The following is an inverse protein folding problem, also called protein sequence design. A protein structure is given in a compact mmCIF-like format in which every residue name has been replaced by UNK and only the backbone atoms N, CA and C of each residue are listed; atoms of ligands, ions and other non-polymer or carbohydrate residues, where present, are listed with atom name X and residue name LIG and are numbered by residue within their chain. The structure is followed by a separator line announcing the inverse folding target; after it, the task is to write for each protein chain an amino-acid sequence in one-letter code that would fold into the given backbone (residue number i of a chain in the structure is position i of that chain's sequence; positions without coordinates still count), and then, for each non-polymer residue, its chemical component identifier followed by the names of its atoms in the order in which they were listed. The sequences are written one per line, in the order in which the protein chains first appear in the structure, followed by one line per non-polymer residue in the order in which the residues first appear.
data_IF_478525094895
#
_entry.id   IF_478525094895
#
_cell.length_a   1.000
_cell.length_b   1.000
_cell.length_c   1.000
_cell.angle_alpha   90.00
_cell.angle_beta   90.00
_cell.angle_gamma   90.00
#
_symmetry.space_group_name_H-M   'P 1'
#
loop_
_entity.id
_entity.type
_entity.pdbx_description
1 polymer ?
#
# COMPACT_ATOMS: atom_id res chain seq x y z
N UNK A 1 22.77 -23.03 34.31
CA UNK A 1 21.58 -23.93 34.30
C UNK A 1 21.24 -24.25 33.30
N UNK A 2 20.44 -23.58 32.33
CA UNK A 2 19.83 -23.98 30.91
C UNK A 2 20.61 -24.21 30.12
N UNK A 3 22.02 -23.63 29.49
CA UNK A 3 23.11 -23.79 28.84
C UNK A 3 23.08 -24.91 28.78
N UNK A 4 23.64 -25.97 29.30
CA UNK A 4 23.76 -27.39 30.14
C UNK A 4 22.89 -28.40 29.45
N UNK A 5 21.70 -27.86 29.55
CA UNK A 5 20.12 -28.57 29.05
C UNK A 5 20.72 -28.95 27.98
N UNK A 6 20.46 -28.07 26.78
CA UNK A 6 20.83 -27.96 25.64
C UNK A 6 21.47 -29.40 25.10
N UNK A 7 22.04 -29.72 25.77
CA UNK A 7 23.01 -30.97 25.19
C UNK A 7 22.56 -32.38 25.84
N UNK A 8 21.27 -32.13 26.53
CA UNK A 8 20.62 -33.38 27.31
C UNK A 8 19.65 -34.36 26.36
N UNK A 9 20.18 -35.67 26.57
CA UNK A 9 19.90 -36.99 26.08
C UNK A 9 18.18 -36.91 25.74
N UNK A 10 17.47 -36.38 26.59
CA UNK A 10 15.35 -36.27 26.73
C UNK A 10 15.35 -35.05 25.87
N UNK A 11 15.17 -35.60 24.89
CA UNK A 11 14.51 -34.09 23.76
C UNK A 11 13.20 -33.40 24.71
N UNK A 12 13.01 -33.38 25.62
CA UNK A 12 12.09 -32.62 26.06
C UNK A 12 12.39 -31.88 27.36
N UNK A 13 13.69 -32.64 27.21
CA UNK A 13 14.98 -31.59 28.48
C UNK A 13 15.15 -30.23 27.68
N UNK A 14 15.80 -31.13 26.33
CA UNK A 14 16.20 -29.81 25.37
C UNK A 14 15.49 -28.80 25.03
N UNK A 15 14.14 -29.18 24.50
CA UNK A 15 13.45 -28.18 24.33
C UNK A 15 12.73 -27.05 24.94
N UNK A 16 12.42 -27.97 26.16
CA UNK A 16 11.90 -26.82 27.26
C UNK A 16 13.13 -25.78 27.39
N UNK A 17 14.75 -26.21 27.76
CA UNK A 17 15.96 -25.56 27.37
C UNK A 17 15.47 -24.40 26.30
N UNK A 18 15.84 -24.83 25.08
CA UNK A 18 15.57 -23.86 24.16
C UNK A 18 14.25 -23.07 24.09
N UNK A 19 12.97 -23.17 24.82
CA UNK A 19 11.54 -22.39 25.04
C UNK A 19 12.17 -21.68 25.85
N UNK A 20 12.54 -21.94 27.10
CA UNK A 20 13.16 -20.98 28.40
C UNK A 20 14.44 -19.72 27.97
N UNK A 21 15.34 -20.47 26.69
CA UNK A 21 16.43 -18.86 26.64
C UNK A 21 15.58 -18.39 25.67
N UNK A 22 14.37 -18.53 24.76
CA UNK A 22 13.70 -18.08 24.03
C UNK A 22 13.20 -16.66 24.74
N UNK A 23 12.60 -16.99 26.28
CA UNK A 23 12.24 -15.93 26.90
C UNK A 23 13.30 -15.06 27.37
N UNK A 24 14.15 -15.71 27.85
CA UNK A 24 15.46 -15.04 29.10
C UNK A 24 16.27 -14.27 28.56
N UNK A 25 17.28 -15.04 27.67
CA UNK A 25 18.28 -14.88 26.82
C UNK A 25 18.33 -13.43 26.59
N UNK A 26 19.93 -12.90 27.03
CA UNK A 26 20.07 -11.57 26.96
C UNK A 26 20.79 -11.82 25.46
N UNK A 27 21.04 -10.38 24.79
CA UNK A 27 21.64 -9.84 23.83
C UNK A 27 23.64 -11.09 23.37
N UNK A 28 24.00 -10.52 25.03
CA UNK A 28 25.54 -11.01 24.81
C UNK A 28 25.36 -13.06 24.69
N UNK A 29 24.21 -13.74 25.42
CA UNK A 29 24.30 -14.75 25.33
C UNK A 29 23.25 -15.26 24.06
N UNK A 30 22.62 -14.26 23.17
CA UNK A 30 21.90 -14.31 21.54
C UNK A 30 22.61 -15.88 21.19
N UNK A 31 23.99 -15.27 20.84
CA UNK A 31 24.71 -16.31 19.94
C UNK A 31 24.76 -17.97 20.42
N UNK A 32 24.30 -18.18 21.53
CA UNK A 32 23.90 -19.59 21.89
C UNK A 32 22.69 -19.94 21.14
N UNK A 33 21.49 -18.98 21.33
CA UNK A 33 20.53 -19.77 20.11
C UNK A 33 21.05 -19.79 18.53
N UNK A 34 21.68 -18.83 18.23
CA UNK A 34 22.39 -18.47 17.20
C UNK A 34 23.00 -19.63 16.46
N UNK A 35 23.58 -20.97 17.54
CA UNK A 35 24.30 -21.61 17.16
C UNK A 35 23.84 -22.65 16.80
N UNK A 36 22.56 -23.37 17.69
CA UNK A 36 21.43 -23.71 17.77
C UNK A 36 20.40 -23.91 16.38
N UNK A 37 20.23 -22.83 15.60
CA UNK A 37 19.68 -23.01 14.26
C UNK A 37 20.60 -22.59 13.30
N UNK A 38 22.05 -22.19 13.53
CA UNK A 38 22.27 -22.49 12.70
C UNK A 38 23.37 -23.36 12.21
N UNK A 39 23.99 -24.46 12.64
CA UNK A 39 24.54 -25.94 13.33
C UNK A 39 23.99 -26.64 14.72
N UNK A 40 22.42 -26.94 14.07
CA UNK A 40 22.03 -27.46 15.49
C UNK A 40 22.60 -28.55 15.59
N UNK A 41 23.03 -29.07 17.10
CA UNK A 41 23.60 -30.54 17.69
C UNK A 41 22.61 -31.30 17.36
N UNK A 42 21.02 -30.58 17.53
CA UNK A 42 20.11 -31.81 17.69
C UNK A 42 19.34 -31.19 16.09
N UNK A 43 19.49 -31.69 15.25
CA UNK A 43 18.47 -31.27 13.91
C UNK A 43 17.08 -31.58 14.38
N UNK A 44 16.73 -32.90 14.82
CA UNK A 44 15.05 -32.77 15.39
C UNK A 44 14.37 -31.42 16.41
N UNK A 45 15.59 -30.86 16.64
CA UNK A 45 15.07 -29.82 17.50
C UNK A 45 14.98 -28.53 16.62
N UNK A 46 15.25 -28.08 15.20
CA UNK A 46 15.67 -27.31 14.80
C UNK A 46 14.61 -25.93 14.53
N UNK A 47 13.28 -26.74 14.79
CA UNK A 47 11.80 -26.05 14.42
C UNK A 47 11.73 -25.28 16.00
N UNK A 48 11.90 -25.92 17.19
CA UNK A 48 12.23 -25.34 18.55
C UNK A 48 13.07 -24.10 18.42
N UNK A 49 14.33 -24.71 18.38
CA UNK A 49 15.19 -23.56 18.29
C UNK A 49 15.32 -22.10 17.20
N UNK A 50 14.24 -22.85 16.34
CA UNK A 50 13.82 -21.30 15.53
C UNK A 50 13.28 -20.65 16.10
N UNK A 51 11.81 -21.24 16.60
CA UNK A 51 11.05 -20.00 17.13
C UNK A 51 11.69 -19.66 18.22
N UNK A 52 12.72 -20.35 19.04
CA UNK A 52 12.95 -19.42 20.69
C UNK A 52 13.91 -18.23 19.84
N UNK A 53 14.92 -18.74 19.16
CA UNK A 53 15.63 -17.51 18.74
C UNK A 53 14.23 -16.38 18.10
N UNK A 54 13.52 -16.72 17.25
CA UNK A 54 12.24 -15.64 16.87
C UNK A 54 11.80 -14.84 18.00
N UNK A 55 11.28 -15.74 19.27
CA UNK A 55 11.30 -14.93 20.33
C UNK A 55 11.40 -14.02 20.86
N UNK A 56 13.61 -14.31 21.46
CA UNK A 56 14.77 -13.42 21.52
C UNK A 56 14.61 -12.69 21.26
N UNK A 57 14.51 -12.52 19.84
CA UNK A 57 15.25 -11.44 18.91
C UNK A 57 14.16 -10.26 19.06
N UNK A 58 12.48 -10.60 18.79
CA UNK A 58 11.66 -9.78 19.11
C UNK A 58 11.55 -9.12 20.29
N UNK A 59 11.71 -9.60 21.11
CA UNK A 59 11.32 -9.06 22.23
C UNK A 59 12.85 -8.32 22.91
N UNK A 60 13.92 -8.59 22.36
CA UNK A 60 15.19 -7.93 22.61
C UNK A 60 15.04 -6.47 22.57
N UNK A 61 15.54 -5.67 23.70
CA UNK A 61 15.70 -4.13 23.72
C UNK A 61 16.36 -3.43 23.01
N UNK A 62 17.60 -4.00 22.80
CA UNK A 62 18.62 -3.33 21.67
C UNK A 62 18.18 -4.09 19.99
N UNK A 63 17.51 -3.62 19.94
CA UNK A 63 17.02 -3.97 18.24
C UNK A 63 17.86 -4.06 17.12
N UNK A 64 18.87 -3.01 17.37
CA UNK A 64 19.75 -3.10 16.59
C UNK A 64 21.13 -3.79 16.52
N UNK A 65 21.34 -4.00 17.34
CA UNK A 65 22.67 -4.86 17.52
C UNK A 65 21.52 -6.27 17.84
N UNK A 66 20.63 -6.43 17.88
CA UNK A 66 20.21 -7.88 17.38
C UNK A 66 20.17 -7.94 16.02
N UNK A 67 19.86 -6.73 15.53
CA UNK A 67 19.38 -7.01 13.77
C UNK A 67 20.69 -7.71 13.47
N UNK A 68 22.13 -6.70 14.29
CA UNK A 68 23.55 -6.96 13.50
C UNK A 68 23.99 -8.34 13.59
N UNK A 69 23.84 -8.98 15.08
CA UNK A 69 24.40 -10.41 15.66
C UNK A 69 23.52 -11.18 14.42
N UNK A 70 22.16 -11.15 13.84
CA UNK A 70 21.20 -11.93 13.11
C UNK A 70 22.19 -11.58 11.67
N UNK A 71 22.47 -10.81 11.15
CA UNK A 71 22.95 -10.15 10.06
C UNK A 71 23.96 -11.17 9.62
N UNK A 72 24.72 -11.29 10.77
CA UNK A 72 25.98 -11.78 10.97
C UNK A 72 26.21 -13.46 10.92
N UNK A 73 25.20 -13.84 11.66
CA UNK A 73 24.59 -15.19 11.27
C UNK A 73 24.05 -15.65 9.81
N UNK A 74 23.09 -14.89 9.47
CA UNK A 74 22.32 -15.21 7.75
C UNK A 74 23.80 -15.32 7.08
N UNK A 75 24.60 -14.60 6.84
CA UNK A 75 25.79 -14.42 6.09
C UNK A 75 26.60 -16.09 6.09
N UNK A 76 27.02 -16.31 7.43
CA UNK A 76 27.36 -17.82 7.65
C UNK A 76 26.76 -19.41 7.87
N UNK A 77 25.17 -18.56 7.65
CA UNK A 77 24.26 -19.75 7.44
C UNK A 77 24.46 -20.77 6.43
N UNK A 78 23.91 -21.73 6.43
CA UNK A 78 24.06 -23.01 5.21
C UNK A 78 22.31 -22.40 4.76
N UNK A 79 22.36 -22.64 3.47
CA UNK A 79 20.98 -22.46 2.33
C UNK A 79 19.82 -22.93 3.27
N UNK A 80 19.50 -23.44 3.65
CA UNK A 80 18.51 -24.05 4.39
C UNK A 80 18.39 -23.49 5.75
N UNK A 81 18.87 -22.52 6.06
CA UNK A 81 18.47 -21.95 7.57
C UNK A 81 18.38 -19.79 7.11
N UNK A 82 19.14 -19.78 5.89
CA UNK A 82 18.73 -18.33 5.33
C UNK A 82 17.26 -17.91 5.37
N UNK A 83 16.62 -18.22 4.76
CA UNK A 83 15.13 -18.44 4.86
C UNK A 83 14.34 -17.73 6.53
N UNK A 84 14.69 -18.83 7.51
CA UNK A 84 13.86 -18.48 8.86
C UNK A 84 14.71 -17.18 9.37
N UNK A 85 16.39 -16.64 9.29
CA UNK A 85 16.81 -15.65 9.81
C UNK A 85 16.72 -14.25 8.79
N UNK A 86 16.10 -14.89 7.47
CA UNK A 86 15.73 -13.28 6.99
C UNK A 86 14.23 -12.94 7.56
N UNK A 87 12.86 -13.97 7.78
CA UNK A 87 12.24 -13.61 8.40
C UNK A 87 12.17 -13.02 9.97
N UNK A 88 13.20 -13.46 10.87
CA UNK A 88 13.48 -12.69 12.11
C UNK A 88 13.58 -11.75 11.61
N UNK A 89 14.66 -11.17 11.14
CA UNK A 89 15.60 -9.79 10.40
C UNK A 89 14.20 -8.65 10.40
N UNK A 90 13.30 -9.33 9.17
CA UNK A 90 12.10 -8.80 9.19
C UNK A 90 11.40 -8.34 10.10
N UNK A 91 10.92 -9.11 11.49
CA UNK A 91 10.47 -8.97 12.66
C UNK A 91 11.25 -8.30 13.30
N UNK A 92 12.47 -8.26 14.01
CA UNK A 92 13.18 -7.05 14.07
C UNK A 92 12.97 -5.69 13.85
N UNK A 93 13.51 -5.64 12.51
CA UNK A 93 13.62 -4.57 11.46
C UNK A 93 14.59 -3.47 11.73
N UNK A 94 14.64 -2.42 11.31
CA UNK A 94 16.01 -1.13 11.55
C UNK A 94 16.40 -1.60 10.30
N UNK A 95 17.73 -0.75 10.14
CA UNK A 95 18.56 -0.51 8.96
C UNK A 95 19.68 -1.84 8.52
N UNK A 96 19.65 -2.43 9.60
CA UNK A 96 20.75 -3.52 9.34
C UNK A 96 20.08 -4.48 8.84
N UNK A 97 18.63 -5.18 9.29
CA UNK A 97 17.57 -5.81 8.68
C UNK A 97 17.31 -5.93 7.16
N UNK A 98 16.79 -4.30 7.22
CA UNK A 98 16.54 -3.90 5.91
C UNK A 98 17.74 -3.68 4.85
N UNK A 99 18.71 -3.83 4.93
CA UNK A 99 19.79 -3.60 3.94
C UNK A 99 20.09 -5.25 4.05
N UNK A 100 20.20 -6.12 4.84
CA UNK A 100 20.55 -7.71 5.10
C UNK A 100 19.15 -8.61 3.63
N UNK A 101 18.12 -7.76 3.97
CA UNK A 101 16.78 -8.36 3.33
C UNK A 101 17.25 -7.56 1.92
N UNK A 102 17.62 -6.14 1.94
CA UNK A 102 18.01 -5.84 0.47
C UNK A 102 18.56 -6.26 -0.68
N UNK A 103 20.02 -6.95 0.48
CA UNK A 103 21.21 -7.38 -0.56
C UNK A 103 20.62 -8.74 -0.67
N UNK A 104 19.82 -9.61 -0.19
CA UNK A 104 19.30 -10.81 -0.64
C UNK A 104 18.04 -11.15 -1.01
N UNK A 105 17.50 -9.79 -1.45
CA UNK A 105 16.46 -9.32 -3.00
C UNK A 105 17.49 -9.77 -4.07
N UNK A 106 18.30 -9.08 -3.79
CA UNK A 106 19.42 -9.59 -5.37
C UNK A 106 20.28 -10.18 -5.35
N UNK A 107 19.99 -11.31 -4.42
CA UNK A 107 21.63 -12.45 -4.66
C UNK A 107 20.81 -12.93 -5.77
N UNK A 108 21.74 -14.39 -6.39
CA UNK A 108 21.47 -14.64 -7.52
C UNK A 108 21.13 -16.52 -6.77
N UNK A 109 20.27 -16.37 -6.09
CA UNK A 109 19.17 -17.52 -5.36
C UNK A 109 17.91 -17.09 -5.56
N UNK A 110 16.82 -17.58 -5.92
CA UNK A 110 15.96 -17.53 -6.42
C UNK A 110 14.83 -17.66 -5.31
N UNK A 111 14.80 -18.40 -4.14
CA UNK A 111 14.62 -18.50 -3.15
C UNK A 111 14.79 -17.56 -1.57
N UNK A 112 16.06 -16.54 -1.75
CA UNK A 112 16.15 -15.59 -0.93
C UNK A 112 15.66 -14.59 -1.82
N UNK A 113 15.51 -14.57 -3.01
CA UNK A 113 15.41 -13.44 -3.61
C UNK A 113 13.37 -13.15 -3.62
N UNK A 114 12.62 -14.16 -3.82
CA UNK A 114 11.35 -14.14 -2.76
C UNK A 114 11.17 -14.05 -1.53
N UNK A 115 11.69 -14.27 -0.77
CA UNK A 115 11.29 -14.21 0.42
C UNK A 115 11.63 -13.42 0.92
N UNK A 116 12.56 -12.35 0.42
CA UNK A 116 13.62 -10.98 0.39
C UNK A 116 12.15 -10.18 0.19
N UNK A 117 12.24 -10.38 -0.84
CA UNK A 117 11.48 -8.86 -1.87
C UNK A 117 9.83 -9.23 -0.98
N UNK A 118 9.12 -10.17 -0.77
CA UNK A 118 7.63 -10.84 0.31
C UNK A 118 7.73 -9.86 1.56
N UNK A 119 9.15 -9.98 1.86
CA UNK A 119 9.32 -9.67 3.42
C UNK A 119 9.51 -8.00 3.29
N UNK A 120 10.03 -7.42 2.82
CA UNK A 120 10.04 -5.97 1.98
C UNK A 120 8.98 -5.31 1.74
N UNK A 121 8.10 -5.82 0.51
CA UNK A 121 7.03 -5.05 0.28
C UNK A 121 5.73 -5.47 1.21
N UNK A 122 5.87 -5.50 2.46
CA UNK A 122 5.26 -5.25 3.77
C UNK A 122 6.19 -5.09 5.01
N UNK A 123 7.05 -3.99 4.45
CA UNK A 123 8.34 -3.60 5.84
C UNK A 123 7.31 -2.22 6.60
N UNK A 124 6.49 -2.35 7.15
CA UNK A 124 6.18 -1.23 8.20
C UNK A 124 7.17 0.36 8.34
N UNK A 125 7.47 0.90 7.20
CA UNK A 125 8.32 1.89 7.83
C UNK A 125 8.47 2.36 6.53
N UNK A 126 8.76 3.99 6.55
CA UNK A 126 8.82 4.55 5.39
C UNK A 126 10.65 4.80 5.36
N UNK A 127 11.51 4.31 6.07
CA UNK A 127 12.39 4.47 5.56
C UNK A 127 13.09 2.91 4.91
N UNK A 128 11.90 1.98 4.64
CA UNK A 128 12.75 1.34 3.46
C UNK A 128 12.31 2.18 1.83
N UNK A 129 11.71 2.99 2.21
CA UNK A 129 11.34 4.06 0.74
C UNK A 129 12.72 4.00 -0.49
N UNK A 130 13.34 4.40 0.15
CA UNK A 130 14.86 4.23 -0.97
C UNK A 130 15.23 2.69 -1.16
N UNK A 131 15.55 1.51 -0.51
CA UNK A 131 15.47 -0.01 -0.55
C UNK A 131 14.42 -0.39 -1.44
N UNK A 132 13.29 -0.12 -1.71
CA UNK A 132 11.76 -0.55 -2.12
C UNK A 132 11.93 0.35 -3.65
N UNK A 133 12.47 1.42 -3.86
CA UNK A 133 12.35 2.07 -4.74
C UNK A 133 13.47 1.68 -6.07
N UNK A 134 14.35 1.70 -5.00
CA UNK A 134 15.86 0.88 -5.93
C UNK A 134 15.77 -1.01 -6.53
N UNK A 135 14.75 -1.37 -5.33
CA UNK A 135 14.45 -2.48 -6.17
C UNK A 135 13.67 -2.64 -7.24
N UNK A 136 12.67 -1.58 -6.89
CA UNK A 136 11.56 -1.61 -8.20
C UNK A 136 12.63 -1.14 -9.57
N UNK A 137 13.24 -0.96 -9.94
CA UNK A 137 14.24 -0.68 -10.61
C UNK A 137 15.64 -1.68 -11.11
N UNK A 138 15.95 -1.99 -9.74
CA UNK A 138 17.10 -3.15 -10.20
C UNK A 138 16.82 -4.55 -9.96
N UNK A 139 15.85 -4.96 -9.21
CA UNK A 139 15.53 -6.24 -8.82
C UNK A 139 15.25 -7.18 -10.08
N UNK A 140 16.13 -8.55 -10.05
CA UNK A 140 16.48 -9.29 -11.03
C UNK A 140 15.38 -9.34 -11.94
N UNK A 141 14.22 -10.31 -11.54
CA UNK A 141 12.98 -10.93 -12.18
C UNK A 141 11.69 -9.59 -12.24
N UNK A 142 10.86 -9.18 -12.78
CA UNK A 142 9.63 -8.57 -12.90
C UNK A 142 9.29 -8.49 -11.71
N UNK A 143 8.48 -9.54 -11.11
CA UNK A 143 7.76 -10.09 -10.14
C UNK A 143 8.23 -9.62 -9.42
N UNK A 144 9.75 -9.51 -8.82
CA UNK A 144 10.11 -9.13 -7.45
C UNK A 144 10.37 -6.93 -7.81
N UNK A 145 10.76 -6.47 -8.82
CA UNK A 145 10.07 -5.32 -9.04
C UNK A 145 8.95 -4.76 -9.06
N UNK A 146 7.82 -5.42 -9.33
CA UNK A 146 6.35 -5.11 -9.09
C UNK A 146 6.23 -5.22 -7.88
N UNK A 147 6.48 -6.38 -6.92
CA UNK A 147 6.64 -6.24 -5.48
C UNK A 147 6.97 -5.04 -4.73
N UNK A 148 8.18 -5.06 -4.90
CA UNK A 148 9.01 -3.90 -4.47
C UNK A 148 8.23 -2.45 -4.33
N UNK A 149 7.64 -2.46 -5.95
CA UNK A 149 6.95 -0.66 -6.18
C UNK A 149 5.61 -0.86 -5.44
N UNK A 150 5.00 -1.81 -5.44
CA UNK A 150 3.45 -1.77 -4.68
C UNK A 150 3.86 -1.81 -3.44
N UNK A 151 4.70 -1.97 -2.71
CA UNK A 151 5.37 -1.83 -1.26
C UNK A 151 5.65 -0.30 -0.88
N UNK A 152 6.44 0.39 -2.10
CA UNK A 152 7.22 1.72 -1.78
C UNK A 152 5.58 2.83 -1.86
N UNK A 153 4.55 1.77 -2.68
CA UNK A 153 3.38 2.81 -3.02
C UNK A 153 2.49 2.93 -1.76
N UNK A 154 2.39 1.44 -0.95
CA UNK A 154 1.97 1.29 0.18
C UNK A 154 2.28 2.14 0.79
N UNK A 155 3.94 2.36 1.27
CA UNK A 155 4.17 3.20 2.48
C UNK A 155 3.85 4.95 2.16
N UNK A 156 3.55 4.82 0.69
CA UNK A 156 3.06 6.84 0.35
C UNK A 156 1.32 6.19 0.73
N UNK A 157 0.68 5.51 0.45
CA UNK A 157 -0.73 5.17 0.66
C UNK A 157 -0.62 5.14 2.29
N UNK A 158 0.03 4.61 3.02
CA UNK A 158 -0.48 4.59 4.94
C UNK A 158 0.09 4.91 5.94
N UNK A 159 1.45 5.84 5.49
CA UNK A 159 1.92 6.78 6.48
C UNK A 159 1.66 8.17 6.27
N UNK A 160 1.68 8.67 7.03
CA UNK A 160 1.37 10.12 7.54
C UNK A 160 3.05 11.08 7.07
N UNK A 161 3.05 11.49 6.33
CA UNK A 161 3.81 12.94 5.28
C UNK A 161 3.04 13.61 4.69
N UNK A 162 4.01 14.76 4.24
CA UNK A 162 3.48 16.27 3.48
C UNK A 162 3.21 15.85 2.76
N UNK A 163 1.96 16.46 1.76
CA UNK A 163 1.63 16.78 0.52
C UNK A 163 2.79 16.68 -0.09
N UNK A 164 3.86 17.26 -0.42
CA UNK A 164 4.89 17.46 -0.76
C UNK A 164 5.61 16.28 -1.33
N UNK A 165 6.11 15.41 0.06
CA UNK A 165 6.81 14.36 0.41
C UNK A 165 5.87 13.34 -0.48
N UNK A 166 4.77 13.32 -0.23
CA UNK A 166 4.23 12.16 -0.97
C UNK A 166 3.72 12.12 -2.10
N UNK A 167 3.48 13.10 -2.60
CA UNK A 167 3.39 13.61 -3.91
C UNK A 167 5.16 13.02 -4.97
N UNK A 168 6.66 13.49 -4.37
CA UNK A 168 7.51 13.08 -4.70
C UNK A 168 7.52 11.70 -4.23
N UNK A 169 7.33 10.80 -3.67
CA UNK A 169 6.97 9.57 -3.88
C UNK A 169 6.31 9.07 -4.64
N UNK A 170 4.85 9.19 -5.25
CA UNK A 170 4.25 9.38 -6.18
C UNK A 170 5.19 9.62 -7.65
N UNK A 171 5.42 10.39 -7.80
CA UNK A 171 6.64 11.05 -9.25
C UNK A 171 7.53 9.87 -8.99
N UNK A 172 8.14 9.07 -8.15
CA UNK A 172 9.38 8.31 -8.13
C UNK A 172 8.41 6.98 -8.41
N UNK A 173 7.20 6.60 -8.12
CA UNK A 173 6.59 6.01 -8.83
C UNK A 173 6.26 5.39 -10.06
N UNK A 174 5.45 7.04 -10.56
CA UNK A 174 5.42 6.85 -11.63
C UNK A 174 6.54 6.79 -13.18
N UNK A 175 7.74 6.87 -12.46
CA UNK A 175 9.05 6.78 -13.21
C UNK A 175 9.96 5.39 -12.97
N UNK A 176 9.26 4.69 -12.37
CA UNK A 176 10.04 3.29 -11.66
C UNK A 176 9.33 2.46 -12.63
N UNK A 177 7.77 2.63 -13.55
CA UNK A 177 7.13 1.63 -14.20
C UNK A 177 6.68 2.14 -15.34
N UNK A 178 6.59 1.70 -16.25
CA UNK A 178 5.35 1.60 -17.16
C UNK A 178 4.39 0.83 -16.95
N UNK A 179 3.64 0.25 -16.11
CA UNK A 179 2.62 -0.97 -16.34
C UNK A 179 1.79 0.22 -15.60
N UNK A 180 0.48 0.03 -16.25
CA UNK A 180 -0.81 0.94 -15.94
C UNK A 180 -1.45 0.61 -14.40
N UNK A 181 -1.01 -0.85 -14.21
CA UNK A 181 -1.86 -1.66 -13.17
C UNK A 181 -1.43 -0.44 -11.50
N UNK A 182 0.52 -0.58 -11.45
CA UNK A 182 0.92 0.43 -10.53
C UNK A 182 0.89 1.76 -10.54
N UNK A 183 0.60 2.72 -11.81
CA UNK A 183 0.09 3.89 -11.94
C UNK A 183 -0.82 4.14 -11.70
N UNK A 184 -2.35 3.31 -11.89
CA UNK A 184 -3.15 3.53 -11.50
C UNK A 184 -3.49 3.78 -9.71
N UNK A 185 -2.50 2.57 -8.98
CA UNK A 185 -2.54 2.59 -7.81
C UNK A 185 -1.94 3.75 -7.46
N UNK A 186 -0.84 4.23 -7.90
CA UNK A 186 -0.81 5.62 -7.23
C UNK A 186 -1.30 6.84 -7.47
N UNK A 187 -2.01 7.28 -8.58
CA UNK A 187 -3.64 7.26 -8.59
C UNK A 187 -4.87 7.76 -7.53
N UNK A 188 -4.66 6.49 -6.85
CA UNK A 188 -5.60 6.18 -5.43
C UNK A 188 -4.87 6.20 -4.28
N UNK A 189 -3.28 6.42 -4.48
CA UNK A 189 -2.83 7.58 -2.90
C UNK A 189 -3.33 8.83 -2.95
N UNK A 190 -2.93 9.40 -4.36
CA UNK A 190 -3.51 11.13 -4.88
C UNK A 190 -5.08 11.66 -4.10
N UNK A 191 -5.68 10.28 -4.99
CA UNK A 191 -6.85 10.37 -4.23
C UNK A 191 -7.49 10.75 -2.66
N UNK A 192 -6.63 9.68 -2.05
CA UNK A 192 -6.66 9.20 -0.45
C UNK A 192 -5.72 10.59 0.07
N UNK A 193 -4.85 11.12 -0.17
CA UNK A 193 -4.34 12.20 0.18
C UNK A 193 -3.68 12.90 -0.50
N UNK A 194 -5.35 14.07 -0.89
CA UNK A 194 -5.61 15.38 -1.57
C UNK A 194 -4.17 16.63 -1.09
N UNK A 195 -3.64 16.82 -2.39
CA UNK A 195 -2.47 17.74 -2.10
C UNK A 195 -2.66 19.10 -3.21
N UNK A 196 -2.08 20.02 -3.55
CA UNK A 196 -1.67 21.04 -4.57
C UNK A 196 -0.90 20.32 -5.63
N UNK A 197 -0.01 19.48 -4.53
CA UNK A 197 1.38 19.03 -5.47
C UNK A 197 1.01 17.64 -6.36
N UNK A 198 0.07 16.79 -5.51
CA UNK A 198 -0.60 15.83 -5.72
C UNK A 198 -1.88 15.88 -7.30
N UNK A 199 -2.67 17.02 -6.99
CA UNK A 199 -3.34 18.22 -8.32
C UNK A 199 -2.42 17.85 -9.62
N UNK A 200 -1.11 18.13 -9.36
CA UNK A 200 -0.28 19.14 -10.27
C UNK A 200 0.22 17.55 -10.76
N UNK A 201 0.56 16.60 -10.15
CA UNK A 201 1.37 15.36 -10.68
C UNK A 201 -0.14 14.37 -11.39
N UNK A 202 -1.53 14.70 -11.06
CA UNK A 202 -2.70 14.23 -11.66
C UNK A 202 -2.75 14.71 -12.87
N UNK A 203 -2.86 16.43 -13.16
CA UNK A 203 -3.25 17.08 -14.28
C UNK A 203 -1.83 16.01 -15.12
N UNK A 204 -0.89 15.77 -14.71
CA UNK A 204 0.16 16.33 -15.90
C UNK A 204 0.21 14.64 -16.56
N UNK A 205 -0.48 13.50 -15.28
CA UNK A 205 -0.71 12.19 -16.04
C UNK A 205 -2.02 11.94 -17.06
N UNK A 206 -2.76 13.02 -17.02
CA UNK A 206 -3.91 13.20 -18.03
C UNK A 206 -3.36 13.23 -19.45
N UNK A 207 -1.73 13.70 -19.76
CA UNK A 207 -1.51 13.09 -21.08
C UNK A 207 -1.23 12.50 -21.71
N UNK A 208 -1.54 11.12 -20.47
CA UNK A 208 -1.13 9.53 -20.67
C UNK A 208 -2.30 8.95 -21.70
N UNK A 209 -2.61 8.62 -22.75
CA UNK A 209 -4.04 8.30 -23.26
C UNK A 209 -4.60 7.41 -22.17
N UNK A 210 -3.91 6.15 -21.95
CA UNK A 210 -4.15 5.23 -21.39
C UNK A 210 -4.59 5.31 -19.71
N UNK A 211 -3.76 6.36 -19.23
CA UNK A 211 -3.91 6.78 -17.81
C UNK A 211 -5.46 8.14 -17.60
N UNK A 212 -5.86 8.41 -18.88
CA UNK A 212 -6.17 9.56 -18.71
C UNK A 212 -7.85 10.00 -17.96
N UNK A 213 -8.88 8.63 -18.27
CA UNK A 213 -9.80 9.15 -17.22
C UNK A 213 -9.58 8.58 -15.62
N UNK A 214 -8.61 7.66 -15.48
CA UNK A 214 -7.97 7.67 -13.98
C UNK A 214 -7.84 9.02 -13.29
N UNK A 215 -6.14 9.61 -14.58
CA UNK A 215 -6.07 10.95 -13.95
C UNK A 215 -7.21 11.86 -13.76
N UNK A 216 -8.03 11.99 -14.63
CA UNK A 216 -8.82 13.20 -14.32
C UNK A 216 -9.62 12.85 -13.88
N UNK A 217 -10.12 11.53 -12.66
CA UNK A 217 -10.97 11.28 -11.89
C UNK A 217 -10.34 11.28 -10.11
N UNK A 218 -8.87 11.34 -10.24
CA UNK A 218 -7.95 11.95 -9.38
C UNK A 218 -7.69 13.32 -9.66
N UNK A 219 -7.84 14.06 -10.48
CA UNK A 219 -7.60 15.59 -10.26
C UNK A 219 -8.60 15.90 -10.26
N UNK A 220 -9.95 15.56 -10.32
CA UNK A 220 -11.21 16.39 -10.43
C UNK A 220 -11.61 15.76 -8.03
N UNK A 221 -11.00 14.93 -8.21
CA UNK A 221 -11.19 14.59 -6.48
C UNK A 221 -10.31 15.38 -5.88
N UNK A 222 -9.00 15.62 -6.24
CA UNK A 222 -8.36 16.44 -5.43
C UNK A 222 -8.54 17.71 -5.53
N UNK A 223 -9.06 18.33 -6.82
CA UNK A 223 -9.70 19.75 -6.56
C UNK A 223 -10.64 19.90 -5.92
N UNK A 224 -11.69 19.02 -5.62
CA UNK A 224 -12.71 19.54 -4.89
C UNK A 224 -12.31 19.47 -3.69
N UNK A 225 -11.35 18.65 -2.84
CA UNK A 225 -10.93 18.61 -1.59
C UNK A 225 -10.21 19.68 -1.13
N UNK A 226 -9.01 20.12 -2.39
CA UNK A 226 -7.91 21.40 -1.95
C UNK A 226 -8.35 22.61 -2.68
N UNK A 227 -9.42 22.66 -3.42
CA UNK A 227 -10.51 23.63 -3.99
C UNK A 227 -10.97 24.79 -3.19
N UNK A 228 -10.99 24.39 -1.78
CA UNK A 228 -11.77 25.40 -0.68
C UNK A 228 -10.79 26.54 -0.54
N UNK A 229 -9.50 26.78 -0.82
CA UNK A 229 -8.78 27.77 -0.51
C UNK A 229 -7.95 28.19 -1.56
N UNK A 230 -8.09 28.09 -2.92
CA UNK A 230 -6.81 28.88 -3.85
C UNK A 230 -7.27 28.92 -5.68
N UNK A 231 -6.81 29.99 -6.43
CA UNK A 231 -6.66 30.41 -7.04
C UNK A 231 -6.23 29.33 -8.35
N UNK A 232 -4.71 28.27 -7.64
CA UNK A 232 -3.75 27.86 -8.42
C UNK A 232 -4.63 26.63 -8.58
N UNK A 233 -5.22 25.75 -8.00
CA UNK A 233 -5.96 24.34 -8.38
C UNK A 233 -6.61 24.77 -9.62
N UNK A 234 -7.93 26.16 -9.88
CA UNK A 234 -8.45 26.30 -10.73
C UNK A 234 -8.19 26.38 -12.10
N UNK A 235 -6.85 27.54 -12.30
CA UNK A 235 -5.86 27.48 -13.70
C UNK A 235 -5.16 26.41 -13.53
N UNK A 236 -4.65 24.82 -12.93
CA UNK A 236 -4.35 24.18 -13.47
C UNK A 236 -5.29 23.08 -14.14
N UNK A 237 -6.81 23.05 -13.83
CA UNK A 237 -7.49 22.28 -14.06
C UNK A 237 -8.12 22.55 -15.60
N UNK A 238 -8.50 24.30 -15.50
CA UNK A 238 -8.38 24.81 -16.69
C UNK A 238 -7.34 24.37 -18.05
N UNK A 239 -6.53 24.85 -17.35
CA UNK A 239 -5.26 24.35 -18.67
C UNK A 239 -5.32 22.89 -19.36
N UNK A 240 -6.16 21.98 -18.78
CA UNK A 240 -6.41 20.51 -19.26
C UNK A 240 -8.09 20.68 -19.83
N UNK A 241 -8.53 21.89 -19.71
CA UNK A 241 -9.88 22.06 -20.22
C UNK A 241 -11.45 21.23 -18.86
N UNK A 242 -11.13 20.77 -17.91
CA UNK A 242 -11.62 21.14 -16.73
C UNK A 242 -12.10 22.24 -16.08
N UNK A 243 -12.71 23.38 -17.08
CA UNK A 243 -12.62 24.65 -16.49
C UNK A 243 -14.03 24.38 -14.97
N UNK A 244 -14.62 25.68 -14.26
CA UNK A 244 -15.51 25.84 -14.07
C UNK A 244 -16.85 25.67 -14.86
N UNK A 245 -17.58 24.65 -14.13
CA UNK A 245 -19.09 24.65 -14.91
C UNK A 245 -19.91 24.65 -14.46
N UNK A 246 -21.45 25.66 -15.03
CA UNK A 246 -22.40 25.70 -14.51
C UNK A 246 -23.19 24.15 -14.33
N UNK A 247 -23.06 23.35 -13.33
CA UNK A 247 -24.06 21.57 -13.34
C UNK A 247 -25.23 22.10 -12.88
N UNK A 248 -26.67 22.03 -13.59
CA UNK A 248 -27.70 22.05 -12.80
C UNK A 248 -27.95 20.25 -13.20
N UNK A 249 -28.50 19.69 -11.58
CA UNK A 249 -29.29 18.66 -12.33
C UNK A 249 -30.70 18.64 -12.45
N UNK A 250 -31.12 18.27 -13.63
CA UNK A 250 -32.41 18.38 -14.03
C UNK A 250 -33.58 17.01 -13.20
N UNK A 251 -32.87 15.73 -13.58
CA UNK A 251 -33.54 14.43 -12.77
C UNK A 251 -32.64 13.68 -12.45
N UNK A 252 -32.91 12.84 -11.24
CA UNK A 252 -32.36 11.53 -11.31
C UNK A 252 -32.40 10.61 -10.28
N UNK A 253 -32.11 9.37 -11.07
CA UNK A 253 -33.28 8.16 -10.42
C UNK A 253 -32.16 6.85 -10.23
N UNK A 254 -32.07 6.60 -9.11
CA UNK A 254 -31.93 5.13 -8.55
C UNK A 254 -31.84 4.08 -8.28
N UNK A 255 -31.55 2.84 -8.86
CA UNK A 255 -32.66 1.60 -8.78
C UNK A 255 -32.11 0.23 -9.64
N UNK A 256 -33.14 -0.42 -10.08
CA UNK A 256 -33.06 -1.26 -11.09
C UNK A 256 -34.75 -1.84 -11.31
N UNK A 257 -34.40 -1.85 -12.68
CA UNK A 257 -36.28 -2.03 -13.47
C UNK A 257 -37.14 -1.34 -12.95
N UNK A 258 -38.18 -1.45 -12.16
CA UNK A 258 -39.53 -0.82 -11.89
C UNK A 258 -39.19 -0.04 -10.67
N UNK A 259 -37.94 -0.74 -9.40
CA UNK A 259 -37.74 -0.60 -8.59
C UNK A 259 -36.48 0.57 -8.73
N UNK A 260 -37.29 2.06 -8.78
CA UNK A 260 -36.77 3.17 -9.15
C UNK A 260 -36.72 4.25 -7.94
N UNK A 261 -35.98 4.69 -7.38
CA UNK A 261 -36.20 6.09 -6.49
C UNK A 261 -35.69 7.13 -7.22
N UNK A 262 -36.59 8.71 -6.98
CA UNK A 262 -35.87 9.82 -7.26
C UNK A 262 -35.12 10.39 -6.56
N UNK A 263 -33.87 10.44 -6.55
CA UNK A 263 -32.76 11.18 -5.86
C UNK A 263 -32.20 12.53 -6.42
N UNK A 264 -33.07 13.38 -7.20
CA UNK A 264 -32.87 14.98 -7.79
C UNK A 264 -32.20 15.46 -7.09
N UNK A 265 -33.47 15.75 -5.66
CA UNK A 265 -32.94 17.16 -4.89
C UNK A 265 -31.88 16.08 -3.88
N UNK A 266 -31.44 15.47 -3.71
CA UNK A 266 -30.25 14.90 -3.18
C UNK A 266 -28.83 14.76 -3.53
N UNK A 267 -29.18 14.71 -4.96
CA UNK A 267 -28.04 14.81 -5.70
C UNK A 267 -28.19 16.88 -5.92
N UNK A 268 -28.84 17.00 -5.95
CA UNK A 268 -28.77 18.86 -6.11
C UNK A 268 -27.67 19.42 -5.12
N UNK A 269 -28.19 18.53 -3.71
CA UNK A 269 -27.08 19.52 -3.18
C UNK A 269 -25.69 18.99 -2.73
N UNK A 270 -25.14 18.03 -3.91
CA UNK A 270 -24.20 17.88 -4.01
C UNK A 270 -23.28 18.28 -5.22
N UNK A 271 -23.99 18.94 -6.38
CA UNK A 271 -23.82 19.57 -7.20
C UNK A 271 -22.26 20.69 -7.15
N UNK A 272 -21.68 21.06 -7.60
CA UNK A 272 -21.20 21.74 -7.59
C UNK A 272 -20.60 22.60 -8.59
N UNK A 273 -19.64 23.50 -9.02
CA UNK A 273 -19.01 23.93 -10.35
C UNK A 273 -17.90 23.32 -10.86
N UNK A 274 -17.45 21.63 -10.38
CA UNK A 274 -17.16 20.64 -11.44
C UNK A 274 -18.22 19.48 -12.19
N UNK A 275 -17.52 19.16 -12.86
CA UNK A 275 -18.26 17.86 -13.53
C UNK A 275 -18.33 16.47 -12.36
N UNK A 276 -18.36 16.96 -11.32
CA UNK A 276 -17.86 15.95 -10.27
C UNK A 276 -18.90 15.86 -9.32
N UNK A 277 -19.80 14.77 -9.10
CA UNK A 277 -20.57 14.87 -7.45
C UNK A 277 -20.24 13.79 -6.85
N UNK A 278 -19.87 14.75 -5.34
CA UNK A 278 -19.31 13.55 -4.07
C UNK A 278 -20.20 13.71 -3.34
N UNK A 279 -20.23 12.45 -3.16
CA UNK A 279 -21.43 11.91 -1.74
C UNK A 279 -21.06 12.22 -0.46
N UNK A 280 -21.58 12.15 0.22
CA UNK A 280 -20.97 12.33 1.61
C UNK A 280 -20.18 10.93 2.18
N UNK A 281 -20.97 9.37 1.99
CA UNK A 281 -20.36 8.26 2.06
C UNK A 281 -20.25 7.92 0.58
N UNK A 282 -19.41 6.84 0.28
CA UNK A 282 -19.40 5.99 -0.88
C UNK A 282 -20.33 5.30 -1.17
N UNK A 283 -21.50 4.51 -0.05
CA UNK A 283 -22.25 3.98 -0.45
C UNK A 283 -23.36 4.69 -1.07
N UNK A 284 -24.11 4.72 -2.25
CA UNK A 284 -25.66 5.06 -2.87
C UNK A 284 -26.05 4.81 -2.31
N UNK A 285 -26.29 4.05 -1.07
CA UNK A 285 -27.79 2.91 -0.80
C UNK A 285 -27.94 4.02 0.39
N UNK A 286 -26.68 4.14 1.17
CA UNK A 286 -26.82 5.37 2.08
C UNK A 286 -26.87 6.97 1.79
N UNK A 287 -26.10 7.05 1.08
CA UNK A 287 -26.43 8.57 0.42
C UNK A 287 -27.16 9.06 0.30
N UNK A 288 -28.07 8.23 -0.92
CA UNK A 288 -29.57 8.30 -1.68
C UNK A 288 -30.36 8.20 -1.15
N UNK A 289 -30.34 8.03 0.86
CA UNK A 289 -32.00 7.90 1.44
C UNK A 289 -32.44 6.57 0.99
N UNK A 290 -31.42 5.26 1.44
CA UNK A 290 -31.79 4.07 1.24
C UNK A 290 -32.09 2.83 0.37
N UNK A 291 -31.90 1.36 0.29
CA UNK A 291 -31.47 0.79 -0.76
C UNK A 291 -33.15 0.78 -1.44
N UNK A 292 -33.49 1.11 -2.80
CA UNK A 292 -34.55 1.12 -3.40
C UNK A 292 -34.77 -0.69 -4.25
N UNK A 293 -34.10 -1.14 -4.43
CA UNK A 293 -33.94 -2.66 -4.40
C UNK A 293 -32.86 -3.97 -3.91
N UNK A 294 -33.00 -4.27 -2.94
CA UNK A 294 -32.24 -5.19 -2.01
C UNK A 294 -32.36 -6.51 -2.93
N UNK A 295 -30.48 -6.82 -2.29
CA UNK A 295 -30.37 -7.98 -3.57
C UNK A 295 -30.31 -7.81 -4.86
N UNK A 296 -29.92 -6.65 -5.56
CA UNK A 296 -30.25 -6.69 -6.87
C UNK A 296 -29.56 -5.49 -7.34
N UNK A 297 -28.08 -5.19 -8.28
CA UNK A 297 -27.11 -4.53 -8.73
C UNK A 297 -28.11 -3.16 -9.03
N UNK A 298 -27.75 -1.95 -8.54
CA UNK A 298 -28.43 -0.73 -9.23
C UNK A 298 -28.08 0.07 -9.94
N UNK A 299 -28.22 1.03 -10.70
CA UNK A 299 -27.96 2.11 -11.56
C UNK A 299 -28.14 3.45 -11.12
N UNK A 300 -27.76 4.32 -11.15
CA UNK A 300 -27.66 5.92 -10.95
C UNK A 300 -27.82 6.15 -12.26
N UNK A 301 -29.04 6.99 -13.14
CA UNK A 301 -29.04 7.49 -13.83
C UNK A 301 -29.55 9.06 -13.61
N UNK A 302 -28.77 10.05 -13.95
CA UNK A 302 -28.79 11.18 -14.25
C UNK A 302 -28.77 11.98 -15.50
N UNK A 303 -29.64 13.08 -15.77
CA UNK A 303 -30.20 14.10 -16.91
C UNK A 303 -29.70 15.53 -15.94
N UNK A 304 -28.80 15.98 -16.68
CA UNK A 304 -28.41 17.21 -16.03
C UNK A 304 -28.07 18.16 -17.20
N UNK A 305 -27.80 19.42 -16.84
CA UNK A 305 -27.67 20.40 -17.90
C UNK A 305 -26.35 21.53 -17.31
N UNK A 306 -25.22 21.04 -18.16
CA UNK A 306 -24.04 21.63 -17.96
C UNK A 306 -23.43 22.83 -18.96
N UNK A 307 -23.26 23.78 -18.60
CA UNK A 307 -23.02 25.30 -19.05
C UNK A 307 -24.26 25.45 -20.28
N UNK A 308 -25.04 25.47 -19.79
CA UNK A 308 -26.37 25.25 -21.11
C UNK A 308 -26.83 24.41 -21.41
N UNK A 309 -25.91 23.23 -21.61
CA UNK A 309 -26.39 22.16 -23.01
C UNK A 309 -26.93 20.70 -22.24
N UNK A 310 -27.66 20.23 -22.79
CA UNK A 310 -28.54 19.01 -21.77
C UNK A 310 -27.23 17.74 -22.10
N UNK A 311 -27.16 17.03 -20.84
CA UNK A 311 -26.94 15.77 -20.92
C UNK A 311 -27.27 14.47 -19.85
N UNK A 312 -26.71 13.18 -20.86
CA UNK A 312 -27.39 11.93 -19.72
C UNK A 312 -26.73 10.99 -19.08
N UNK A 313 -25.84 10.58 -18.25
CA UNK A 313 -25.43 9.67 -17.67
C UNK A 313 -25.72 8.84 -16.59
N UNK A 314 -25.00 7.61 -16.87
CA UNK A 314 -25.44 6.10 -16.03
C UNK A 314 -24.26 5.46 -15.36
N UNK A 315 -24.79 5.81 -14.31
CA UNK A 315 -23.13 4.92 -12.69
C UNK A 315 -23.97 3.65 -12.43
N UNK A 316 -22.59 2.82 -12.45
CA UNK A 316 -22.67 1.49 -11.51
C UNK A 316 -22.99 2.27 -9.88
N UNK A 317 -23.50 1.44 -9.18
CA UNK A 317 -23.38 1.81 -8.02
C UNK A 317 -22.37 1.64 -7.07
N UNK A 318 -22.09 2.86 -6.52
CA UNK A 318 -21.16 2.87 -5.57
C UNK A 318 -19.58 3.58 -6.41
N UNK A 319 -19.96 4.09 -7.74
CA UNK A 319 -18.92 4.67 -8.74
C UNK A 319 -18.66 5.90 -8.52
N UNK A 320 -17.39 6.38 -9.06
CA UNK A 320 -17.52 7.87 -8.66
C UNK A 320 -18.34 8.54 -9.79
N UNK A 321 -19.08 9.77 -9.88
CA UNK A 321 -19.98 10.44 -10.39
C UNK A 321 -19.34 11.72 -11.48
N UNK A 322 -18.59 11.09 -12.07
CA UNK A 322 -17.64 12.23 -13.00
C UNK A 322 -18.89 12.24 -14.62
N UNK A 323 -19.13 13.66 -14.18
CA UNK A 323 -20.55 13.90 -15.52
C UNK A 323 -19.74 14.15 -17.04
N UNK A 324 -19.55 13.43 -18.00
CA UNK A 324 -19.42 13.57 -18.99
C UNK A 324 -19.33 15.13 -19.99
N UNK A 325 -18.48 15.86 -20.45
CA UNK A 325 -19.24 16.96 -21.23
C UNK A 325 -20.35 17.05 -21.99
N UNK A 326 -21.40 17.52 -22.13
CA UNK A 326 -22.17 17.06 -23.15
C UNK A 326 -21.61 17.57 -24.50
N UNK A 327 -22.24 17.01 -25.70
CA UNK A 327 -21.55 16.98 -26.57
C UNK A 327 -22.46 18.48 -27.27
#
# INVERSE_FOLDING_TARGET
MVAKALDHADPVVRRAALLALGETVSLEQLPMLLSEVVKPRHPEDALVAQRALKLASVRMPDRAACATQLASAFRRAPAKTKNPLLEILSEVGGSEALETLATAAKANDPQLQDTSSRLLGKWNSVRAAPVLLDLAKTAPAEKYRIRALRGYIGLARKFAMSGERRAEMCRNAFAATQRTAERKLVLDVLKLHPSPAGLQLAVKTMKSPELKSDATAAALVIAQKVGGSGANAQKLLAGVGLDKVKLEIIQAQYGAGTKQKDVTELLRQHAGDLPLIMLKNQSYNTSLGGDPAPGIVKQLTIRYRMNGRSGEASFPENALIILPMPK
#
